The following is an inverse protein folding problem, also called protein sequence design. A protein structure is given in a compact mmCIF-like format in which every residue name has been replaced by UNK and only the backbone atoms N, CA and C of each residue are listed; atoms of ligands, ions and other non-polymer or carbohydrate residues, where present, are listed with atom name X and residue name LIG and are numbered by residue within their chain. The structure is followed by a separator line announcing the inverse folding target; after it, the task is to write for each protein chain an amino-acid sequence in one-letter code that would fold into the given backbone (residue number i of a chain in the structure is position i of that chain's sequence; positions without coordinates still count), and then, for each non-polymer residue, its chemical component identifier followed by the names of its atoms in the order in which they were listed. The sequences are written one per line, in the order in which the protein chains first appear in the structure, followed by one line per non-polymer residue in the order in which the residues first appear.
data_IF_981045026684
#
_entry.id   IF_981045026684
#
_cell.length_a   1.000
_cell.length_b   1.000
_cell.length_c   1.000
_cell.angle_alpha   90.00
_cell.angle_beta   90.00
_cell.angle_gamma   90.00
#
_symmetry.space_group_name_H-M   'P 1'
#
loop_
_entity.id
_entity.type
_entity.pdbx_description
1 polymer ?
#
# COMPACT_ATOMS: atom_id res chain seq x y z
N UNK A 1 13.06 1.37 -49.85
CA UNK A 1 11.99 1.38 -48.88
C UNK A 1 12.80 1.44 -47.43
N UNK A 2 11.66 2.51 -47.10
CA UNK A 2 12.13 3.32 -45.81
C UNK A 2 11.21 2.61 -44.56
N UNK A 3 12.41 2.47 -43.12
CA UNK A 3 11.81 1.78 -42.06
C UNK A 3 10.68 2.54 -41.34
N UNK A 4 9.73 1.27 -41.20
CA UNK A 4 8.65 1.89 -39.52
C UNK A 4 9.22 1.24 -38.54
N UNK A 5 9.53 2.29 -37.60
CA UNK A 5 9.86 2.17 -36.90
C UNK A 5 8.60 2.27 -36.06
N UNK A 6 8.09 1.33 -35.12
CA UNK A 6 7.12 1.29 -34.35
C UNK A 6 7.16 2.47 -33.11
N UNK A 7 7.21 3.38 -33.30
CA UNK A 7 7.23 4.31 -32.05
C UNK A 7 5.95 3.98 -31.54
N UNK A 8 5.50 3.80 -29.82
CA UNK A 8 4.61 4.18 -29.10
C UNK A 8 4.27 5.31 -29.38
N UNK A 9 3.24 5.91 -29.66
CA UNK A 9 3.10 7.55 -29.69
C UNK A 9 2.72 7.47 -27.99
N UNK A 10 3.67 8.69 -27.49
CA UNK A 10 3.30 8.78 -25.95
C UNK A 10 2.94 9.59 -25.35
N UNK A 11 1.61 9.63 -25.64
CA UNK A 11 0.27 10.99 -25.84
C UNK A 11 -0.81 10.64 -25.17
N UNK A 12 -0.94 10.04 -23.61
CA UNK A 12 -1.78 10.71 -22.71
C UNK A 12 -1.45 10.58 -21.03
N UNK A 13 -0.28 10.61 -20.84
CA UNK A 13 0.18 10.70 -19.75
C UNK A 13 -0.06 12.05 -18.49
N UNK A 14 -1.45 12.69 -18.94
CA UNK A 14 -1.91 13.34 -18.17
C UNK A 14 -2.48 12.87 -16.86
N UNK A 15 -2.35 11.41 -16.20
CA UNK A 15 -2.35 11.11 -15.34
C UNK A 15 -1.63 11.99 -14.28
N UNK A 16 -2.34 12.96 -13.61
CA UNK A 16 -1.09 13.68 -12.45
C UNK A 16 -0.84 12.59 -11.13
N UNK A 17 0.36 12.75 -11.17
CA UNK A 17 0.82 12.02 -10.66
C UNK A 17 0.58 11.72 -8.76
N UNK A 18 -0.45 10.82 -9.02
CA UNK A 18 -1.02 9.84 -8.54
C UNK A 18 0.20 9.72 -7.56
N UNK A 19 0.11 10.60 -6.44
CA UNK A 19 1.26 10.00 -5.25
C UNK A 19 0.36 8.45 -4.71
N UNK A 20 0.22 7.65 -5.11
CA UNK A 20 -0.12 5.92 -4.89
C UNK A 20 1.01 5.65 -3.03
N UNK A 21 0.62 6.77 -2.48
CA UNK A 21 1.34 6.35 -1.46
C UNK A 21 0.89 5.11 -1.18
N UNK A 22 1.62 3.96 -1.13
CA UNK A 22 0.88 2.82 -0.16
C UNK A 22 0.46 2.87 0.87
N UNK A 23 -0.96 2.80 0.85
CA UNK A 23 -1.27 3.33 2.47
C UNK A 23 -0.82 2.32 3.24
N UNK A 24 -0.66 2.98 4.61
CA UNK A 24 0.38 2.12 5.33
C UNK A 24 -0.56 1.47 6.11
N UNK A 25 -0.71 -0.10 6.23
CA UNK A 25 -1.34 -1.38 6.46
C UNK A 25 -1.92 -1.39 7.25
N UNK A 26 -1.32 -0.35 8.36
CA UNK A 26 -1.79 -0.61 10.08
C UNK A 26 -3.15 0.71 9.77
N UNK A 27 -2.96 2.04 8.75
CA UNK A 27 -4.16 2.81 9.08
C UNK A 27 -5.23 2.22 7.86
N UNK A 28 -4.78 1.07 6.88
CA UNK A 28 -5.64 0.92 5.72
C UNK A 28 -6.93 0.18 6.77
N UNK A 29 -6.06 -0.78 7.49
CA UNK A 29 -6.72 -2.13 7.93
C UNK A 29 -7.65 -1.08 9.51
N UNK A 30 -7.21 -0.23 9.66
CA UNK A 30 -7.65 0.29 10.78
C UNK A 30 -7.09 -0.17 11.89
N UNK A 31 -6.18 -0.47 11.97
CA UNK A 31 -5.01 -1.58 13.40
C UNK A 31 -4.64 -0.53 14.29
N UNK A 32 -4.29 0.74 14.03
CA UNK A 32 -4.31 1.38 14.50
C UNK A 32 -5.25 2.14 15.86
N UNK A 33 -6.69 1.79 15.81
CA UNK A 33 -7.81 1.80 16.33
C UNK A 33 -7.64 0.79 17.62
N UNK A 34 -7.13 -0.57 16.91
CA UNK A 34 -7.31 -1.52 18.06
C UNK A 34 -5.67 -1.69 18.52
N UNK A 35 -5.03 -0.76 18.70
CA UNK A 35 -3.50 -0.62 19.67
C UNK A 35 -2.69 -2.08 18.53
N UNK A 36 -2.76 -1.80 17.49
CA UNK A 36 -1.76 -2.69 16.76
C UNK A 36 -1.13 -1.85 16.01
N UNK A 37 0.03 -2.71 15.50
CA UNK A 37 1.23 -1.77 14.08
C UNK A 37 1.36 -2.80 13.57
N UNK A 38 1.27 -2.95 12.15
CA UNK A 38 1.56 -3.88 10.68
C UNK A 38 3.35 -3.85 11.01
N UNK A 39 4.20 -4.98 11.07
CA UNK A 39 5.36 -4.88 11.27
C UNK A 39 6.00 -5.78 10.19
N UNK A 40 5.05 -6.54 9.46
CA UNK A 40 5.32 -7.24 8.10
C UNK A 40 4.24 -7.94 7.51
N UNK A 41 4.28 -8.68 6.28
CA UNK A 41 3.20 -9.05 5.35
C UNK A 41 3.86 -10.60 4.64
N UNK A 42 2.49 -11.30 4.18
CA UNK A 42 2.87 -12.10 3.37
C UNK A 42 1.81 -12.57 2.55
N UNK A 43 1.95 -12.18 1.46
CA UNK A 43 1.04 -12.20 -0.13
C UNK A 43 0.93 -13.44 -0.67
N UNK A 44 -0.30 -14.19 -0.29
CA UNK A 44 -1.07 -15.52 -0.88
C UNK A 44 -1.48 -15.16 -1.72
N UNK A 45 -1.91 -16.00 -3.02
CA UNK A 45 -2.60 -15.67 -4.13
C UNK A 45 -4.46 -15.01 -4.14
N UNK A 46 -4.96 -15.61 -2.56
CA UNK A 46 -6.31 -15.06 -2.72
C UNK A 46 -6.40 -14.18 -1.64
N UNK A 47 -5.12 -13.59 -0.54
CA UNK A 47 -5.08 -12.99 0.77
C UNK A 47 -3.57 -12.69 1.01
N UNK A 48 -3.55 -11.78 1.32
CA UNK A 48 -2.28 -10.84 2.73
C UNK A 48 -2.71 -11.28 3.99
N UNK A 49 -1.70 -12.08 4.97
CA UNK A 49 -1.67 -11.97 6.15
C UNK A 49 -0.60 -10.96 6.67
N UNK A 50 -1.38 -10.71 7.43
CA UNK A 50 -0.15 -9.38 8.32
C UNK A 50 0.18 -9.80 10.18
N UNK A 51 1.45 -9.57 9.55
CA UNK A 51 2.32 -9.79 11.35
C UNK A 51 1.85 -8.73 11.81
N UNK A 52 1.22 -8.25 13.19
CA UNK A 52 1.17 -7.45 13.97
C UNK A 52 1.70 -7.44 14.95
N UNK A 53 1.91 -6.00 15.60
CA UNK A 53 2.59 -6.13 16.82
C UNK A 53 2.01 -5.57 18.21
N UNK A 54 1.37 -5.83 19.36
CA UNK A 54 0.64 -4.54 19.88
C UNK A 54 1.84 -3.30 20.04
N UNK A 55 1.12 -2.31 20.13
CA UNK A 55 1.80 -1.16 20.22
C UNK A 55 1.92 -0.62 21.80
N UNK A 56 1.10 -0.93 22.94
CA UNK A 56 0.59 -1.29 24.14
C UNK A 56 -0.93 -0.20 24.25
N UNK A 57 -1.70 -0.11 24.19
CA UNK A 57 -2.65 0.94 25.21
C UNK A 57 -2.51 0.76 25.84
N UNK A 58 -1.61 1.70 26.82
CA UNK A 58 -1.52 1.86 28.07
C UNK A 58 -2.17 2.94 28.38
N UNK A 59 -3.64 2.72 28.80
CA UNK A 59 -4.39 3.85 29.16
C UNK A 59 -5.92 2.79 29.91
N UNK A 60 -5.30 1.86 30.61
CA UNK A 60 -6.14 0.57 31.56
C UNK A 60 -6.01 0.97 33.31
N UNK A 61 -5.16 2.49 33.63
CA UNK A 61 -4.59 2.89 34.71
C UNK A 61 -5.29 4.63 34.25
N UNK A 62 -6.29 4.83 34.82
CA UNK A 62 -6.52 6.45 34.51
C UNK A 62 -7.96 6.41 35.36
#
# INVERSE_FOLDING_TARGET
MMGVSYAAHPEDLDVLHATFTSPDLTTFCRLDELGLEVVGQRLEPDRAVLACRVVESDRWFG
#
